data_IF_303149923072
#
_entry.id   IF_303149923072
#
_cell.length_a   1.000
_cell.length_b   1.000
_cell.length_c   1.000
_cell.angle_alpha   90.00
_cell.angle_beta   90.00
_cell.angle_gamma   90.00
#
_symmetry.space_group_name_H-M   'P 1'
#
loop_
_entity.id
_entity.type
_entity.pdbx_description
1 polymer ?
#
# COMPACT_ATOMS: atom_id res chain seq x y z
N UNK A 1 -11.86 34.00 14.07
CA UNK A 1 -11.84 34.09 12.77
C UNK A 1 -11.88 32.77 12.09
N UNK A 2 -12.20 32.28 11.32
CA UNK A 2 -12.09 31.00 10.77
C UNK A 2 -11.19 31.17 10.19
N UNK A 3 -10.09 29.79 10.47
CA UNK A 3 -8.53 29.89 10.12
C UNK A 3 -8.24 29.07 9.01
N UNK A 4 -9.67 29.34 7.77
CA UNK A 4 -9.42 28.23 6.38
C UNK A 4 -8.09 29.20 6.12
N UNK A 5 -7.17 28.43 4.76
CA UNK A 5 -6.26 28.71 4.20
C UNK A 5 -6.54 27.85 2.96
N UNK A 6 -6.51 28.63 1.99
CA UNK A 6 -6.61 27.94 0.67
C UNK A 6 -5.11 28.09 -0.20
N UNK A 7 -5.01 26.60 -1.01
CA UNK A 7 -3.49 26.72 -1.12
C UNK A 7 -1.92 26.49 -0.63
N UNK A 8 -2.38 25.70 0.70
CA UNK A 8 -1.87 25.61 1.28
C UNK A 8 -0.25 24.76 0.84
N UNK A 9 -0.80 24.10 0.15
CA UNK A 9 0.50 23.22 -0.04
C UNK A 9 1.52 23.71 -1.53
N UNK A 10 0.44 25.02 -2.06
CA UNK A 10 1.63 26.02 -2.98
C UNK A 10 2.62 26.52 -2.33
N UNK A 11 2.53 26.73 -0.78
CA UNK A 11 2.95 27.90 -0.46
C UNK A 11 4.59 27.16 -0.32
N UNK A 12 5.41 28.21 0.02
CA UNK A 12 7.18 26.99 0.38
C UNK A 12 6.90 27.16 1.43
N UNK A 13 8.20 26.07 2.28
CA UNK A 13 8.16 25.69 3.27
C UNK A 13 8.03 26.69 4.90
N UNK A 14 9.16 27.56 4.30
CA UNK A 14 8.73 28.53 5.26
C UNK A 14 7.70 29.29 5.56
N UNK A 15 6.98 29.44 4.53
CA UNK A 15 5.57 30.31 4.54
C UNK A 15 4.77 29.58 4.64
N UNK A 16 4.96 28.15 4.83
CA UNK A 16 3.67 26.99 5.19
C UNK A 16 4.07 26.63 6.85
N UNK A 17 5.34 27.18 7.38
CA UNK A 17 5.50 26.97 9.23
C UNK A 17 5.38 28.87 9.42
N UNK A 18 5.26 29.85 8.23
CA UNK A 18 5.05 31.47 9.27
C UNK A 18 2.98 31.37 9.42
N UNK A 19 2.52 30.71 8.39
CA UNK A 19 1.56 30.83 8.30
C UNK A 19 0.80 29.88 9.74
N UNK A 20 1.18 28.87 10.34
CA UNK A 20 1.07 27.63 11.09
C UNK A 20 1.73 28.63 12.48
N UNK A 21 3.06 29.19 12.56
CA UNK A 21 3.01 29.84 13.53
C UNK A 21 2.04 30.99 14.22
N UNK A 22 2.06 31.96 13.08
CA UNK A 22 1.25 33.03 13.18
C UNK A 22 -0.63 32.65 13.96
N UNK A 23 -1.02 31.54 13.08
CA UNK A 23 -2.40 30.97 13.03
C UNK A 23 -2.68 30.31 14.52
N UNK A 24 -2.02 29.50 14.59
CA UNK A 24 -2.17 28.65 16.00
C UNK A 24 -1.35 28.73 16.95
N UNK A 25 -0.33 29.25 16.93
CA UNK A 25 0.87 29.24 18.23
C UNK A 25 1.11 31.68 19.16
N UNK A 26 0.91 31.18 20.42
CA UNK A 26 0.60 32.32 20.66
C UNK A 26 2.27 33.01 20.74
N UNK A 27 3.56 32.59 20.46
CA UNK A 27 4.77 32.71 20.37
C UNK A 27 5.08 32.38 18.93
N UNK A 28 5.08 33.03 17.57
CA UNK A 28 5.10 32.25 16.34
C UNK A 28 6.51 32.14 16.18
N UNK A 29 7.30 33.25 16.78
CA UNK A 29 8.90 33.57 16.69
C UNK A 29 10.07 31.61 17.53
N UNK A 30 9.30 31.85 18.72
CA UNK A 30 9.55 30.26 19.39
C UNK A 30 9.62 29.30 18.10
N UNK A 31 8.28 29.24 17.61
CA UNK A 31 7.14 27.91 17.30
C UNK A 31 8.51 27.78 15.77
N UNK A 32 8.54 28.60 15.13
CA UNK A 32 9.68 28.98 14.01
C UNK A 32 10.79 28.16 14.56
N UNK A 33 11.49 28.46 15.42
CA UNK A 33 12.95 27.82 16.36
C UNK A 33 12.87 27.04 16.23
N UNK A 34 11.49 26.22 17.45
CA UNK A 34 11.30 24.69 17.40
C UNK A 34 11.30 23.46 16.11
N UNK A 35 10.57 23.92 15.59
CA UNK A 35 10.59 23.47 13.95
C UNK A 35 12.16 23.76 12.85
N UNK A 36 12.42 24.12 13.48
CA UNK A 36 13.93 24.66 12.68
C UNK A 36 14.59 23.72 13.05
N UNK A 37 14.82 23.31 14.35
CA UNK A 37 15.61 22.39 15.28
C UNK A 37 15.84 21.03 14.74
N UNK A 38 15.30 20.55 13.63
CA UNK A 38 15.26 19.44 13.62
C UNK A 38 15.24 19.30 11.74
N UNK A 39 15.60 20.04 11.09
CA UNK A 39 16.31 20.34 9.85
C UNK A 39 17.57 19.98 9.84
N UNK A 40 17.87 19.28 8.64
CA UNK A 40 19.17 18.75 8.54
C UNK A 40 20.23 20.30 7.34
N UNK A 41 21.05 20.52 8.10
CA UNK A 41 22.03 21.44 7.50
C UNK A 41 22.20 21.03 6.25
N UNK A 42 22.29 19.88 5.67
CA UNK A 42 22.90 19.45 4.44
C UNK A 42 21.48 19.29 3.64
N UNK A 43 21.47 20.66 2.53
CA UNK A 43 20.32 21.05 1.90
C UNK A 43 19.80 19.76 1.32
N UNK A 44 20.53 19.62 0.37
CA UNK A 44 20.24 17.67 -0.23
C UNK A 44 19.29 16.71 0.12
N UNK A 45 20.35 16.35 1.87
CA UNK A 45 19.96 15.50 2.67
C UNK A 45 17.56 16.40 2.72
N UNK A 46 17.90 17.61 3.30
CA UNK A 46 16.52 17.88 3.75
C UNK A 46 15.68 18.13 2.50
N UNK A 47 16.19 18.49 0.98
CA UNK A 47 15.51 18.08 0.21
C UNK A 47 14.18 17.08 -0.21
N UNK A 48 15.75 15.68 -0.02
CA UNK A 48 14.92 14.25 0.13
C UNK A 48 14.26 13.84 1.34
N UNK A 49 13.84 14.70 2.12
CA UNK A 49 13.16 14.36 3.56
C UNK A 49 11.96 15.14 3.19
N UNK A 50 12.14 16.55 2.38
CA UNK A 50 10.82 17.18 2.03
C UNK A 50 9.86 16.68 0.75
N UNK A 51 10.51 15.40 0.29
CA UNK A 51 10.03 15.11 -0.93
C UNK A 51 9.34 13.57 -0.70
N UNK A 52 9.56 13.76 0.59
CA UNK A 52 8.75 12.08 1.09
C UNK A 52 7.44 12.32 0.70
N UNK A 53 7.04 13.71 1.60
CA UNK A 53 5.27 13.68 1.48
C UNK A 53 5.03 14.77 1.26
N UNK A 54 3.40 15.11 0.86
CA UNK A 54 3.51 16.60 0.94
C UNK A 54 3.12 17.43 2.57
N UNK A 55 3.45 18.97 2.35
CA UNK A 55 3.54 19.91 3.66
C UNK A 55 4.05 19.87 4.58
N UNK A 56 5.29 19.01 4.41
CA UNK A 56 6.87 18.90 5.31
C UNK A 56 7.13 20.47 5.75
N UNK A 57 6.93 20.30 7.21
CA UNK A 57 7.03 21.48 7.99
C UNK A 57 8.56 21.17 8.50
N UNK A 58 9.11 20.16 8.97
CA UNK A 58 10.02 19.60 10.03
C UNK A 58 10.03 18.05 9.65
N UNK A 59 11.27 17.72 10.36
CA UNK A 59 11.63 16.35 10.34
C UNK A 59 11.53 15.93 11.80
N UNK A 60 11.09 14.72 11.82
CA UNK A 60 10.78 14.26 13.21
C UNK A 60 12.09 12.87 13.49
N UNK A 61 12.39 12.88 14.32
CA UNK A 61 13.48 11.92 14.94
C UNK A 61 13.04 10.72 16.00
N UNK A 62 12.75 9.47 15.26
CA UNK A 62 12.77 8.41 16.03
C UNK A 62 14.50 7.46 16.74
N UNK A 63 14.46 7.32 17.93
CA UNK A 63 15.80 6.44 18.19
C UNK A 63 15.86 5.14 17.38
N UNK A 64 16.92 4.96 16.69
CA UNK A 64 17.26 4.21 16.23
C UNK A 64 18.05 3.20 17.20
N UNK A 65 18.15 1.94 17.42
CA UNK A 65 18.72 0.86 17.48
C UNK A 65 19.43 -0.23 17.46
N UNK A 66 19.90 -1.14 17.73
CA UNK A 66 20.23 -2.27 17.04
C UNK A 66 19.91 -3.69 18.05
N UNK A 67 19.29 -4.59 18.20
CA UNK A 67 19.17 -5.76 18.86
C UNK A 67 20.00 -6.74 18.10
N UNK A 68 20.97 -7.23 18.65
CA UNK A 68 22.39 -8.58 17.93
C UNK A 68 21.50 -9.99 18.66
N UNK A 69 22.31 -10.66 18.15
CA UNK A 69 22.15 -12.11 18.15
C UNK A 69 20.88 -12.77 17.34
N UNK A 70 20.32 -12.76 16.99
CA UNK A 70 19.20 -12.88 16.28
C UNK A 70 19.72 -14.53 15.16
N UNK A 71 19.90 -15.74 15.56
CA UNK A 71 20.59 -16.72 15.14
C UNK A 71 18.94 -17.09 14.26
N UNK A 72 18.73 -16.78 13.15
CA UNK A 72 17.51 -17.23 12.24
C UNK A 72 17.76 -18.60 11.25
N UNK A 73 17.23 -19.45 11.20
CA UNK A 73 17.56 -20.47 10.32
C UNK A 73 19.58 -20.25 9.95
N UNK A 74 20.01 -20.65 10.75
CA UNK A 74 21.54 -20.70 11.00
C UNK A 74 22.30 -19.42 10.67
N UNK A 75 21.46 -18.62 10.58
CA UNK A 75 22.20 -17.33 10.48
C UNK A 75 22.13 -16.20 11.30
N UNK A 76 23.32 -15.71 11.75
CA UNK A 76 23.26 -14.67 12.68
C UNK A 76 22.93 -13.69 12.28
N UNK A 77 22.01 -12.40 12.51
CA UNK A 77 21.63 -11.34 11.97
C UNK A 77 21.39 -9.83 13.53
N UNK A 78 22.16 -8.93 13.11
CA UNK A 78 21.59 -7.89 14.00
C UNK A 78 20.53 -7.21 13.23
N UNK A 79 19.09 -6.75 14.02
CA UNK A 79 18.22 -6.36 13.50
C UNK A 79 17.73 -4.83 14.23
N UNK A 80 17.43 -3.65 13.32
CA UNK A 80 17.70 -2.58 13.62
C UNK A 80 16.32 -1.88 13.83
N UNK A 81 15.96 -1.53 14.92
CA UNK A 81 14.79 -1.28 15.47
C UNK A 81 14.63 0.52 15.75
N UNK A 82 13.75 0.85 14.79
CA UNK A 82 13.65 2.70 15.03
C UNK A 82 12.35 2.42 16.06
N UNK A 83 12.44 3.25 17.53
CA UNK A 83 11.77 3.06 18.21
C UNK A 83 11.83 4.11 20.11
N UNK A 84 10.88 4.66 20.46
CA UNK A 84 11.20 5.55 21.70
C UNK A 84 10.83 4.92 22.70
N UNK A 85 10.40 3.57 22.91
CA UNK A 85 9.71 2.88 24.16
C UNK A 85 11.18 2.15 24.83
N UNK A 86 11.15 2.79 26.14
CA UNK A 86 12.72 2.15 26.85
C UNK A 86 12.51 0.83 27.02
N UNK A 87 13.44 0.12 27.37
CA UNK A 87 13.77 -1.53 27.53
C UNK A 87 13.12 -2.37 26.08
N UNK A 88 12.64 -1.98 25.54
CA UNK A 88 12.23 -2.75 24.12
C UNK A 88 13.39 -3.72 23.71
N UNK A 89 14.42 -2.75 23.11
CA UNK A 89 15.43 -3.08 22.29
C UNK A 89 16.32 -3.85 23.09
N UNK A 90 16.61 -3.44 24.23
CA UNK A 90 17.24 -4.68 25.33
C UNK A 90 16.43 -5.62 25.82
N UNK A 91 15.59 -5.70 25.69
CA UNK A 91 14.54 -7.08 25.81
C UNK A 91 14.49 -8.24 24.50
N UNK A 92 14.51 -7.21 23.51
CA UNK A 92 14.37 -8.32 22.17
C UNK A 92 15.97 -8.67 22.12
N UNK A 93 16.90 -8.17 22.44
CA UNK A 93 18.33 -8.39 22.83
C UNK A 93 18.90 -9.59 23.94
N UNK A 94 18.15 -9.36 24.71
CA UNK A 94 18.07 -10.53 26.30
C UNK A 94 17.18 -11.73 25.89
N UNK A 95 15.93 -11.72 25.05
CA UNK A 95 15.41 -12.96 24.35
C UNK A 95 16.49 -13.65 22.90
N UNK A 96 16.79 -12.63 22.27
CA UNK A 96 17.67 -13.13 21.05
C UNK A 96 19.08 -14.03 21.73
N UNK A 97 19.59 -13.60 22.86
CA UNK A 97 20.51 -14.00 23.17
C UNK A 97 20.59 -15.27 23.97
N UNK A 98 19.61 -15.70 24.77
CA UNK A 98 18.80 -16.68 25.13
C UNK A 98 18.31 -18.07 24.33
N UNK A 99 18.17 -17.40 22.84
CA UNK A 99 17.72 -18.53 22.34
C UNK A 99 18.76 -18.95 21.02
N UNK A 100 19.99 -17.82 21.18
CA UNK A 100 21.36 -18.07 20.37
C UNK A 100 21.99 -19.68 21.01
N UNK A 101 21.93 -19.90 22.41
CA UNK A 101 22.55 -20.93 22.94
C UNK A 101 21.15 -22.17 22.59
N UNK A 102 20.40 -21.86 22.37
CA UNK A 102 19.68 -23.16 21.83
C UNK A 102 19.03 -23.36 20.37
N UNK A 103 19.92 -22.94 19.65
CA UNK A 103 19.68 -23.12 18.07
C UNK A 103 19.03 -22.17 17.76
N UNK A 104 18.40 -20.72 18.15
CA UNK A 104 17.90 -19.56 17.86
C UNK A 104 16.58 -19.80 16.77
N UNK A 105 15.86 -19.91 16.34
CA UNK A 105 14.65 -19.52 15.69
C UNK A 105 14.76 -20.12 14.08
N UNK A 106 13.52 -20.65 14.14
CA UNK A 106 13.40 -21.28 13.05
C UNK A 106 12.33 -21.05 12.25
N UNK A 107 12.33 -20.29 11.21
CA UNK A 107 11.18 -19.96 10.28
C UNK A 107 11.06 -20.46 9.26
N UNK A 108 10.49 -20.32 8.07
CA UNK A 108 9.62 -20.40 6.40
C UNK A 108 8.27 -19.54 6.76
N UNK A 109 8.52 -19.16 5.49
CA UNK A 109 7.63 -18.06 4.43
C UNK A 109 6.33 -19.42 4.00
N UNK A 110 5.34 -19.49 4.28
CA UNK A 110 4.30 -19.61 3.84
C UNK A 110 4.17 -19.23 2.54
N UNK A 111 3.51 -18.01 2.28
CA UNK A 111 3.39 -17.38 0.84
C UNK A 111 4.33 -16.15 0.79
N UNK A 112 4.49 -15.74 -0.55
CA UNK A 112 4.89 -14.25 -1.32
C UNK A 112 3.40 -13.64 -1.57
N UNK A 113 2.24 -14.29 -1.82
CA UNK A 113 1.74 -13.69 -3.20
C UNK A 113 1.03 -12.89 -2.28
N UNK A 114 0.73 -11.59 -2.79
CA UNK A 114 -0.59 -10.84 -2.43
C UNK A 114 -1.42 -10.44 -3.56
N UNK A 115 -2.60 -9.72 -2.53
CA UNK A 115 -4.05 -9.89 -3.46
C UNK A 115 -4.19 -8.54 -3.48
N UNK A 116 -5.35 -8.29 -4.80
CA UNK A 116 -5.82 -6.80 -5.34
C UNK A 116 -7.36 -7.10 -5.31
N UNK A 117 -8.37 -6.35 -5.22
CA UNK A 117 -9.46 -6.34 -5.56
C UNK A 117 -10.12 -5.37 -6.27
N UNK A 118 -10.92 -5.78 -7.81
CA UNK A 118 -11.80 -4.80 -7.75
C UNK A 118 -13.40 -4.74 -7.26
N UNK A 119 -13.34 -4.24 -6.86
CA UNK A 119 -15.38 -4.34 -6.48
C UNK A 119 -16.01 -3.61 -7.25
N UNK A 120 -17.07 -4.69 -7.44
CA UNK A 120 -18.28 -3.56 -7.81
C UNK A 120 -19.72 -4.46 -7.75
N UNK A 121 -20.60 -3.25 -8.22
CA UNK A 121 -22.27 -4.22 -8.25
C UNK A 121 -22.59 -4.92 -9.46
N UNK A 122 -23.22 -5.59 -9.75
CA UNK A 122 -23.99 -5.95 -10.79
C UNK A 122 -25.38 -6.90 -10.17
N UNK A 123 -26.67 -6.49 -10.82
CA UNK A 123 -27.63 -6.58 -10.39
C UNK A 123 -28.49 -7.72 -12.00
N UNK A 124 -28.18 -8.52 -12.05
CA UNK A 124 -27.99 -9.51 -13.04
C UNK A 124 -28.05 -10.65 -12.63
N UNK A 125 -28.01 -11.64 -13.82
CA UNK A 125 -28.06 -13.23 -13.30
C UNK A 125 -26.57 -13.18 -13.40
N UNK A 126 -26.36 -14.23 -12.22
CA UNK A 126 -24.25 -14.58 -12.09
C UNK A 126 -23.77 -15.73 -12.66
N UNK A 127 -25.07 -16.55 -13.71
CA UNK A 127 -23.97 -17.47 -14.98
C UNK A 127 -23.91 -16.49 -15.64
N UNK A 128 -24.54 -15.62 -16.44
CA UNK A 128 -24.43 -14.45 -17.27
C UNK A 128 -23.28 -13.34 -16.89
N UNK A 129 -22.75 -13.34 -15.55
CA UNK A 129 -22.15 -12.93 -15.06
C UNK A 129 -20.76 -13.61 -15.37
N UNK A 130 -20.89 -14.66 -14.51
CA UNK A 130 -20.00 -16.00 -14.74
C UNK A 130 -18.85 -15.85 -16.00
N UNK A 131 -20.22 -16.29 -16.75
CA UNK A 131 -19.88 -16.25 -18.62
C UNK A 131 -19.18 -15.37 -19.34
N UNK A 132 -19.42 -13.68 -18.83
CA UNK A 132 -18.64 -12.81 -18.87
C UNK A 132 -17.56 -12.91 -18.56
N UNK A 133 -16.97 -13.23 -17.44
CA UNK A 133 -15.67 -13.32 -17.00
C UNK A 133 -14.91 -14.05 -17.49
N UNK A 134 -15.40 -15.40 -18.04
CA UNK A 134 -14.66 -16.52 -18.26
C UNK A 134 -14.39 -15.94 -19.80
N UNK A 135 -15.06 -15.45 -20.17
CA UNK A 135 -14.35 -14.77 -21.80
C UNK A 135 -13.40 -13.65 -21.80
N UNK A 136 -13.56 -12.59 -20.49
CA UNK A 136 -12.96 -11.50 -20.13
C UNK A 136 -11.32 -11.60 -19.71
N UNK A 137 -11.61 -12.83 -19.10
CA UNK A 137 -10.28 -12.99 -18.24
C UNK A 137 -8.91 -12.79 -18.63
N UNK A 138 -8.86 -12.95 -20.14
CA UNK A 138 -7.61 -13.35 -20.43
C UNK A 138 -7.07 -11.90 -20.85
N UNK A 139 -7.87 -10.81 -21.73
CA UNK A 139 -8.21 -9.75 -22.13
C UNK A 139 -7.53 -8.93 -20.88
N UNK A 140 -8.29 -9.11 -19.64
CA UNK A 140 -7.97 -8.03 -18.50
C UNK A 140 -6.38 -8.25 -18.57
N UNK A 141 -5.60 -9.37 -18.47
CA UNK A 141 -4.37 -10.18 -18.47
C UNK A 141 -3.63 -9.22 -19.58
N UNK A 142 -4.15 -9.45 -20.49
CA UNK A 142 -3.62 -9.14 -21.87
C UNK A 142 -3.57 -7.09 -22.03
N UNK A 143 -5.12 -6.93 -21.40
CA UNK A 143 -4.77 -5.16 -21.89
C UNK A 143 -3.42 -4.55 -20.51
N UNK A 144 -3.31 -5.21 -19.18
CA UNK A 144 -2.36 -5.08 -18.10
C UNK A 144 -1.17 -5.51 -18.15
N UNK A 145 -0.60 -5.72 -19.67
CA UNK A 145 0.87 -5.73 -20.09
C UNK A 145 1.93 -4.95 -20.36
N UNK A 146 1.52 -4.16 -20.47
CA UNK A 146 2.22 -2.67 -20.45
C UNK A 146 2.83 -2.31 -18.72
N UNK A 147 2.06 -2.67 -18.14
CA UNK A 147 2.01 -2.21 -16.49
C UNK A 147 3.34 -3.47 -15.99
N UNK A 148 2.70 -4.96 -16.45
CA UNK A 148 3.21 -6.11 -15.86
C UNK A 148 5.03 -6.01 -16.36
N UNK A 149 5.01 -5.60 -17.36
CA UNK A 149 6.33 -6.14 -18.00
C UNK A 149 7.92 -6.12 -17.42
N UNK A 150 7.80 -5.32 -16.26
CA UNK A 150 8.98 -4.82 -15.71
C UNK A 150 9.10 -6.01 -14.56
N UNK A 151 7.38 -6.00 -14.14
CA UNK A 151 7.70 -7.50 -12.78
C UNK A 151 7.65 -8.68 -13.52
N UNK A 152 7.05 -8.75 -14.50
CA UNK A 152 7.18 -10.39 -14.91
C UNK A 152 8.91 -10.16 -15.06
N UNK A 153 9.52 -9.50 -15.98
CA UNK A 153 10.69 -9.63 -16.02
C UNK A 153 11.79 -10.31 -14.56
N UNK A 154 11.33 -9.96 -13.63
CA UNK A 154 12.02 -10.04 -12.01
C UNK A 154 11.33 -11.47 -12.12
N UNK A 155 10.29 -12.25 -12.51
CA UNK A 155 9.98 -13.78 -12.45
C UNK A 155 8.26 -13.12 -11.46
N UNK A 156 8.02 -12.03 -11.23
CA UNK A 156 6.69 -11.78 -10.41
C UNK A 156 5.55 -11.49 -12.19
N UNK A 157 4.49 -10.90 -11.20
CA UNK A 157 3.15 -10.44 -12.17
C UNK A 157 1.85 -10.79 -10.93
N UNK A 158 0.62 -10.70 -12.20
CA UNK A 158 -0.22 -11.80 -11.91
C UNK A 158 -0.07 -13.02 -12.59
N UNK A 159 -0.63 -13.52 -11.16
CA UNK A 159 -0.51 -14.76 -10.99
C UNK A 159 -2.21 -15.38 -11.46
N UNK A 160 -3.33 -15.06 -10.71
CA UNK A 160 -4.91 -15.30 -10.87
C UNK A 160 -5.91 -13.66 -11.02
N UNK A 161 -6.52 -14.08 -11.45
CA UNK A 161 -7.95 -13.20 -11.05
C UNK A 161 -8.76 -14.48 -10.90
N UNK A 162 -10.14 -14.64 -9.66
CA UNK A 162 -10.93 -14.91 -9.43
C UNK A 162 -12.37 -14.16 -9.29
N UNK A 163 -13.43 -14.47 -9.92
CA UNK A 163 -14.69 -13.73 -9.98
C UNK A 163 -15.07 -14.36 -8.60
N UNK A 164 -15.29 -13.49 -7.54
CA UNK A 164 -15.85 -13.55 -6.32
C UNK A 164 -17.36 -13.21 -5.92
N UNK A 165 -17.92 -14.14 -5.65
CA UNK A 165 -19.32 -13.48 -5.28
C UNK A 165 -19.32 -13.52 -3.76
N UNK A 166 -20.22 -12.16 -3.76
CA UNK A 166 -20.09 -11.66 -1.99
C UNK A 166 -21.68 -10.94 -1.95
N UNK A 167 -22.36 -11.26 -2.55
CA UNK A 167 -24.37 -11.39 -2.20
C UNK A 167 -24.89 -11.56 -1.62
N UNK A 168 -24.22 -12.50 -0.52
CA UNK A 168 -24.77 -12.69 0.80
C UNK A 168 -24.17 -11.42 1.98
N UNK A 169 -23.15 -10.47 1.68
CA UNK A 169 -22.56 -9.89 2.40
C UNK A 169 -23.30 -8.23 2.17
N UNK A 170 -23.28 -8.15 0.61
CA UNK A 170 -24.17 -6.81 -0.09
C UNK A 170 -24.75 -7.21 -1.37
N UNK A 171 -25.95 -7.20 -1.12
CA UNK A 171 -27.24 -7.32 -2.15
C UNK A 171 -26.14 -7.01 -3.90
N UNK A 172 -26.02 -7.76 -5.02
CA UNK A 172 -25.30 -7.33 -6.36
C UNK A 172 -23.77 -7.17 -5.55
N UNK A 173 -23.40 -7.67 -4.63
CA UNK A 173 -21.46 -7.14 -4.85
C UNK A 173 -21.04 -8.11 -5.14
N UNK A 174 -19.69 -7.94 -5.66
CA UNK A 174 -19.12 -8.90 -6.59
C UNK A 174 -17.40 -8.52 -6.12
N UNK A 175 -16.53 -9.17 -6.34
CA UNK A 175 -15.06 -9.11 -6.18
C UNK A 175 -14.21 -9.57 -7.80
N UNK A 176 -13.49 -8.98 -8.55
CA UNK A 176 -12.15 -9.62 -9.39
C UNK A 176 -10.98 -9.63 -8.13
N UNK A 177 -10.99 -10.86 -7.80
CA UNK A 177 -10.26 -11.36 -6.52
C UNK A 177 -8.72 -11.43 -7.45
N UNK A 178 -7.58 -10.79 -7.67
CA UNK A 178 -6.49 -10.49 -8.07
C UNK A 178 -5.79 -11.36 -7.55
N UNK A 179 -4.47 -12.22 -7.87
CA UNK A 179 -3.16 -12.51 -6.65
C UNK A 179 -2.24 -12.17 -7.96
N UNK A 180 -0.85 -11.65 -7.01
CA UNK A 180 0.11 -11.02 -7.58
C UNK A 180 1.38 -11.76 -6.95
N UNK A 181 2.18 -11.92 -7.69
CA UNK A 181 3.69 -12.32 -7.17
C UNK A 181 4.33 -10.55 -7.32
N UNK A 182 5.11 -10.38 -6.19
CA UNK A 182 5.40 -8.93 -6.05
C UNK A 182 7.28 -8.94 -5.78
N UNK A 183 8.08 -10.43 -5.68
CA UNK A 183 9.14 -10.65 -4.87
C UNK A 183 9.64 -9.70 -3.72
N UNK A 184 10.91 -9.46 -4.01
CA UNK A 184 11.28 -8.27 -2.55
C UNK A 184 10.41 -7.00 -2.76
N UNK A 185 9.33 -6.51 -3.77
CA UNK A 185 8.38 -5.13 -3.21
C UNK A 185 7.30 -5.40 -2.73
N UNK A 186 6.63 -4.57 -1.81
CA UNK A 186 5.50 -4.95 -0.79
C UNK A 186 4.60 -4.75 -2.31
N UNK A 187 4.29 -4.13 -3.11
CA UNK A 187 3.98 -4.26 -4.71
C UNK A 187 2.46 -3.17 -4.80
N UNK A 188 2.32 -2.33 -3.95
CA UNK A 188 1.18 -1.72 -3.34
C UNK A 188 0.87 -0.83 -4.53
N UNK A 189 1.86 -0.24 -5.13
CA UNK A 189 1.52 0.66 -6.75
C UNK A 189 1.00 0.55 -7.96
N UNK A 190 2.08 -1.04 -7.74
CA UNK A 190 1.85 -1.92 -9.29
C UNK A 190 0.67 -2.53 -10.01
N UNK A 191 0.24 -3.29 -8.10
CA UNK A 191 -0.86 -3.70 -7.60
C UNK A 191 -2.32 -3.13 -8.58
N UNK A 192 -2.30 -1.68 -7.76
CA UNK A 192 -3.22 -0.51 -7.72
C UNK A 192 -3.37 -0.04 -9.46
N UNK A 193 -2.52 -0.03 -10.18
CA UNK A 193 -2.25 0.31 -11.42
C UNK A 193 -3.26 -0.95 -12.08
N UNK A 194 -2.31 -2.00 -11.98
CA UNK A 194 -3.12 -3.24 -12.75
C UNK A 194 -4.80 -3.94 -11.97
N UNK A 195 -5.27 -3.15 -11.22
CA UNK A 195 -6.65 -3.40 -10.44
C UNK A 195 -7.82 -2.22 -11.39
N UNK A 196 -6.95 -0.38 -11.18
CA UNK A 196 -7.41 0.17 -12.43
C UNK A 196 -7.29 0.05 -13.48
N UNK A 197 -6.60 -0.43 -14.23
CA UNK A 197 -6.48 -1.30 -15.42
C UNK A 197 -7.71 -2.64 -15.43
N UNK A 198 -7.35 -2.77 -14.88
CA UNK A 198 -8.98 -4.59 -14.89
C UNK A 198 -10.21 -3.97 -14.84
N UNK A 199 -10.37 -2.86 -13.74
CA UNK A 199 -11.51 -2.12 -13.69
C UNK A 199 -12.25 -1.39 -15.62
N UNK A 200 -11.15 -0.78 -15.62
CA UNK A 200 -11.13 -0.20 -16.91
C UNK A 200 -11.73 -0.92 -18.28
N UNK A 201 -11.16 -2.17 -17.94
CA UNK A 201 -11.22 -3.40 -19.31
C UNK A 201 -12.69 -4.10 -18.98
N UNK A 202 -12.99 -4.30 -17.23
CA UNK A 202 -13.97 -4.93 -17.63
C UNK A 202 -15.42 -4.69 -17.83
N UNK A 203 -15.50 -3.25 -17.33
CA UNK A 203 -16.24 -2.29 -17.89
C UNK A 203 -16.24 -1.94 -19.46
N UNK A 204 -15.81 -1.94 -19.83
CA UNK A 204 -15.61 -1.77 -21.47
C UNK A 204 -15.98 -2.61 -21.72
N UNK A 205 -15.73 -4.42 -21.69
CA UNK A 205 -16.30 -5.90 -22.01
C UNK A 205 -17.15 -5.65 -22.06
N UNK A 206 -18.04 -5.50 -20.72
CA UNK A 206 -19.51 -5.60 -20.40
C UNK A 206 -20.39 -4.59 -21.38
N UNK A 207 -20.06 -3.56 -21.73
CA UNK A 207 -20.80 -2.78 -22.58
C UNK A 207 -20.89 -3.24 -24.05
N UNK A 208 -20.17 -4.40 -24.32
CA UNK A 208 -20.01 -5.01 -25.49
C UNK A 208 -20.59 -6.61 -25.11
N UNK A 209 -20.74 -6.99 -24.11
CA UNK A 209 -20.85 -8.30 -24.45
C UNK A 209 -23.10 -8.52 -24.54
N UNK A 210 -23.03 -9.82 -25.54
CA UNK A 210 -24.15 -9.85 -25.96
C UNK A 210 -25.23 -10.45 -24.82
N UNK A 211 -24.45 -11.50 -24.28
CA UNK A 211 -25.18 -12.03 -23.15
C UNK A 211 -26.05 -11.23 -21.91
N UNK A 212 -25.38 -9.64 -21.63
CA UNK A 212 -26.34 -8.93 -20.84
C UNK A 212 -26.93 -7.61 -21.52
N UNK A 213 -28.27 -7.92 -20.72
CA UNK A 213 -29.08 -6.70 -20.96
C UNK A 213 -28.38 -5.08 -20.93
N UNK A 214 -29.56 -4.24 -21.52
CA UNK A 214 -29.08 -3.42 -21.51
C UNK A 214 -28.48 -2.50 -19.77
N UNK A 215 -29.67 -2.85 -18.72
CA UNK A 215 -28.91 -2.65 -17.19
C UNK A 215 -28.12 -3.57 -16.78
N UNK A 216 -27.68 -4.53 -17.44
CA UNK A 216 -26.42 -5.27 -16.59
C UNK A 216 -25.44 -5.15 -17.38
N UNK A 217 -25.02 -3.96 -18.83
CA UNK A 217 -23.96 -3.55 -19.18
C UNK A 217 -22.99 -2.37 -18.76
N UNK A 218 -23.76 -2.12 -17.65
CA UNK A 218 -23.78 -0.78 -17.12
C UNK A 218 -23.22 -1.07 -15.32
N UNK A 219 -22.40 -2.09 -15.54
CA UNK A 219 -21.69 -2.89 -13.99
C UNK A 219 -20.93 -1.09 -13.39
N UNK A 220 -21.46 -1.24 -12.21
CA UNK A 220 -20.87 -0.08 -11.63
C UNK A 220 -19.21 -0.85 -10.21
N UNK A 221 -18.41 0.33 -10.79
CA UNK A 221 -17.36 -0.10 -10.26
C UNK A 221 -17.15 0.78 -8.93
N UNK A 222 -16.97 -0.05 -7.43
CA UNK A 222 -16.65 0.97 -6.47
C UNK A 222 -15.33 1.19 -6.10
N UNK A 223 -14.54 0.12 -6.10
CA UNK A 223 -13.34 0.56 -5.43
C UNK A 223 -12.70 -0.72 -6.45
N UNK A 224 -10.85 0.08 -6.48
CA UNK A 224 -10.14 -0.88 -6.96
C UNK A 224 -8.67 -0.61 -6.08
N UNK A 225 -8.34 -1.52 -5.34
CA UNK A 225 -7.04 -1.78 -4.12
C UNK A 225 -6.71 -2.95 -3.64
N UNK A 226 -5.77 -3.10 -3.63
CA UNK A 226 -4.58 -3.83 -2.51
C UNK A 226 -5.36 -4.24 -1.30
N UNK A 227 -5.49 -5.60 -1.18
CA UNK A 227 -5.86 -6.01 0.27
C UNK A 227 -4.86 -6.31 0.94
N UNK A 228 -5.33 -5.28 2.55
CA UNK A 228 -3.98 -5.36 3.03
C UNK A 228 -3.78 -6.33 4.38
N UNK A 229 -4.96 -7.28 4.37
CA UNK A 229 -5.04 -8.45 5.03
C UNK A 229 -4.76 -9.64 4.27
N UNK A 230 -3.59 -10.51 4.79
CA UNK A 230 -3.21 -11.73 4.22
C UNK A 230 -3.75 -12.88 5.24
N UNK A 231 -4.73 -13.13 4.62
CA UNK A 231 -5.62 -14.83 5.07
C UNK A 231 -4.70 -15.56 4.90
N UNK A 232 -4.26 -16.34 5.97
CA UNK A 232 -3.57 -17.36 5.89
C UNK A 232 -4.10 -18.01 4.61
N UNK A 233 -3.78 -18.83 3.52
CA UNK A 233 -3.91 -19.24 2.59
C UNK A 233 -3.88 -20.88 3.34
#
# INVERSE_FOLDING_TARGET
MSKTIAGFSKLSKSKKIDWIANTYFANAENTKAVLKQYWNDNEKLQQLHDEFIENTISNYYLPLGVAPNFLINETLYAIPMAIEESSVVAAASKAAKFWLDRGGFKTTVISTTKIGQVHFMFHGDYENLKSFFDTVKQKLITEAKPLTKNMEARGGGILDIELRDKTTDIEGYYQLHASFETLDAMGANFINSCLEQFAKTFKNEALLFSGFSEEEKHLEIVMSILLTTYPNV
#
